data_IF_407523161984
#
_entry.id   IF_407523161984
#
_cell.length_a   1.000
_cell.length_b   1.000
_cell.length_c   1.000
_cell.angle_alpha   90.00
_cell.angle_beta   90.00
_cell.angle_gamma   90.00
#
_symmetry.space_group_name_H-M   'P 1'
#
loop_
_entity.id
_entity.type
_entity.pdbx_description
1 polymer ?
#
# COMPACT_ATOMS: atom_id res chain seq x y z
N UNK A 1 -15.33 -17.13 -0.91
CA UNK A 1 -14.25 -17.28 -0.83
C UNK A 1 -14.67 -17.98 0.68
N UNK A 2 -14.45 -19.53 0.14
CA UNK A 2 -14.46 -20.64 0.66
C UNK A 2 -13.75 -20.73 2.05
N UNK A 3 -13.93 -20.98 3.30
CA UNK A 3 -12.91 -20.64 4.40
C UNK A 3 -11.71 -21.75 4.59
N UNK A 4 -11.07 -21.51 4.12
CA UNK A 4 -9.71 -22.58 4.77
C UNK A 4 -9.25 -21.03 6.10
N UNK A 5 -9.50 -21.87 7.41
CA UNK A 5 -9.18 -21.61 8.85
C UNK A 5 -7.94 -22.55 8.93
N UNK A 6 -6.81 -22.86 8.17
CA UNK A 6 -5.78 -23.56 9.29
C UNK A 6 -4.87 -22.27 9.79
N UNK A 7 -4.82 -22.33 10.65
CA UNK A 7 -4.37 -20.97 11.10
C UNK A 7 -2.69 -21.46 11.89
N UNK A 8 -2.13 -22.43 10.82
CA UNK A 8 -0.72 -23.14 10.89
C UNK A 8 0.00 -23.52 12.22
N UNK A 9 1.06 -22.74 12.64
CA UNK A 9 1.71 -22.23 13.42
C UNK A 9 1.05 -20.69 14.62
N UNK A 10 0.33 -20.46 14.29
CA UNK A 10 0.16 -18.58 14.53
C UNK A 10 -0.65 -19.28 16.25
N UNK A 11 -0.19 -18.37 17.09
CA UNK A 11 -1.08 -18.77 18.28
C UNK A 11 -2.43 -18.16 18.00
N UNK A 12 -3.42 -18.63 18.84
CA UNK A 12 -4.85 -18.49 19.04
C UNK A 12 -4.97 -17.10 19.63
N UNK A 13 -3.93 -16.54 20.13
CA UNK A 13 -4.01 -15.17 20.80
C UNK A 13 -3.94 -13.87 19.46
N UNK A 14 -3.71 -14.10 18.39
CA UNK A 14 -3.62 -13.55 17.28
C UNK A 14 -4.84 -13.78 16.15
N UNK A 15 -5.21 -14.56 16.18
CA UNK A 15 -6.00 -15.25 15.25
C UNK A 15 -7.79 -14.03 14.85
N UNK A 16 -7.74 -13.56 15.90
CA UNK A 16 -8.81 -11.97 15.50
C UNK A 16 -7.77 -11.40 14.77
N UNK A 17 -6.61 -10.43 15.02
CA UNK A 17 -5.94 -9.42 14.73
C UNK A 17 -5.47 -10.19 13.01
N UNK A 18 -5.28 -11.36 12.82
CA UNK A 18 -5.11 -11.93 11.78
C UNK A 18 -6.25 -11.75 11.07
N UNK A 19 -7.38 -12.50 10.90
CA UNK A 19 -8.71 -12.39 10.18
C UNK A 19 -9.50 -10.80 10.23
N UNK A 20 -8.65 -9.78 10.93
CA UNK A 20 -8.87 -8.73 10.29
C UNK A 20 -8.13 -7.94 9.73
N UNK A 21 -6.91 -8.64 9.53
CA UNK A 21 -6.02 -8.10 8.42
C UNK A 21 -6.27 -8.63 7.12
N UNK A 22 -6.94 -10.18 6.92
CA UNK A 22 -7.10 -10.66 6.02
C UNK A 22 -8.52 -9.93 5.45
N UNK A 23 -9.56 -9.46 6.14
CA UNK A 23 -10.79 -8.39 6.36
C UNK A 23 -10.17 -7.45 5.12
N UNK A 24 -9.00 -6.75 5.65
CA UNK A 24 -8.83 -5.19 4.81
C UNK A 24 -8.19 -5.83 3.68
N UNK A 25 -7.68 -6.58 3.29
CA UNK A 25 -6.78 -6.99 2.75
C UNK A 25 -7.81 -7.50 1.44
N UNK A 26 -9.27 -7.82 1.69
CA UNK A 26 -10.13 -8.50 0.89
C UNK A 26 -10.52 -7.73 0.61
N UNK A 27 -10.83 -6.77 1.15
CA UNK A 27 -11.76 -5.55 0.62
C UNK A 27 -10.65 -4.51 -0.55
N UNK A 28 -9.47 -4.47 -0.39
CA UNK A 28 -8.79 -3.94 -1.28
C UNK A 28 -8.82 -4.79 -2.38
N UNK A 29 -8.48 -5.91 -2.30
CA UNK A 29 -9.12 -7.03 -3.48
C UNK A 29 -10.16 -7.16 -4.23
N UNK A 30 -11.64 -6.52 -3.45
CA UNK A 30 -12.52 -6.02 -4.28
C UNK A 30 -12.73 -5.33 -5.53
N UNK A 31 -11.76 -3.79 -4.78
CA UNK A 31 -11.23 -2.98 -5.84
C UNK A 31 -10.75 -3.59 -7.40
N UNK A 32 -10.34 -4.97 -7.18
CA UNK A 32 -9.56 -5.25 -8.14
C UNK A 32 -10.46 -6.24 -8.91
N UNK A 33 -11.17 -6.91 -8.17
CA UNK A 33 -12.13 -7.89 -8.61
C UNK A 33 -13.67 -7.71 -8.68
N UNK A 34 -14.38 -6.26 -7.96
CA UNK A 34 -15.62 -6.07 -8.55
C UNK A 34 -15.88 -5.48 -9.64
N UNK A 35 -16.97 -5.82 -10.83
CA UNK A 35 -17.32 -5.30 -11.77
C UNK A 35 -17.74 -3.42 -11.77
N UNK A 36 -18.06 -2.72 -10.43
CA UNK A 36 -18.34 -1.67 -10.26
C UNK A 36 -16.75 -0.50 -9.92
N UNK A 37 -15.91 -1.26 -10.28
CA UNK A 37 -14.38 -0.43 -10.67
C UNK A 37 -13.95 -0.80 -11.67
N UNK A 38 -14.63 -1.41 -12.97
CA UNK A 38 -14.35 -1.42 -13.96
C UNK A 38 -13.28 -0.54 -14.65
N UNK A 39 -13.70 0.80 -14.18
CA UNK A 39 -12.77 1.90 -14.30
C UNK A 39 -11.45 2.09 -14.34
N UNK A 40 -11.39 1.40 -13.18
CA UNK A 40 -9.92 1.48 -12.95
C UNK A 40 -8.71 -0.12 -14.25
N UNK A 41 -9.66 -0.47 -14.92
CA UNK A 41 -8.84 -1.20 -15.58
C UNK A 41 -9.34 -0.55 -17.74
N UNK A 42 -10.38 0.00 -17.73
CA UNK A 42 -10.55 0.01 -18.72
C UNK A 42 -11.30 1.57 -18.58
N UNK A 43 -10.51 2.51 -19.68
CA UNK A 43 -10.69 3.87 -19.64
C UNK A 43 -12.07 4.25 -21.10
N UNK A 44 -12.78 4.66 -21.27
CA UNK A 44 -13.76 5.07 -22.83
C UNK A 44 -13.00 6.42 -22.68
N UNK A 45 -12.99 7.05 -23.85
CA UNK A 45 -13.10 8.01 -24.38
C UNK A 45 -13.76 9.00 -25.46
N UNK A 46 -14.69 9.44 -25.83
CA UNK A 46 -15.51 9.69 -27.17
C UNK A 46 -14.71 10.98 -27.57
N UNK A 47 -14.26 10.31 -29.22
CA UNK A 47 -13.58 11.56 -30.14
C UNK A 47 -14.20 11.74 -31.25
N UNK A 48 -13.99 13.01 -31.70
CA UNK A 48 -14.89 13.21 -33.29
C UNK A 48 -14.38 12.72 -34.27
N UNK A 49 -15.20 12.53 -35.35
CA UNK A 49 -14.79 11.04 -36.39
C UNK A 49 -13.45 11.61 -36.91
N UNK A 50 -13.35 13.14 -37.26
CA UNK A 50 -11.97 13.62 -37.52
C UNK A 50 -11.06 13.27 -36.83
N UNK A 51 -10.62 13.33 -35.56
CA UNK A 51 -9.69 12.86 -34.77
C UNK A 51 -9.68 11.38 -35.02
N UNK A 52 -10.12 10.65 -34.76
CA UNK A 52 -10.26 9.35 -34.84
C UNK A 52 -9.29 9.15 -35.79
N UNK A 53 -9.79 9.51 -37.40
CA UNK A 53 -9.38 8.82 -38.59
C UNK A 53 -7.72 9.86 -38.22
N UNK A 54 -7.06 10.98 -37.40
CA UNK A 54 -6.10 11.09 -37.09
C UNK A 54 -5.16 10.17 -36.39
N UNK A 55 -6.14 9.81 -35.76
CA UNK A 55 -5.29 8.41 -34.70
C UNK A 55 -4.73 7.23 -35.29
N UNK A 56 -5.83 6.64 -36.21
CA UNK A 56 -5.83 5.32 -36.96
C UNK A 56 -4.86 5.16 -37.80
N UNK A 57 -3.30 5.77 -37.52
CA UNK A 57 -2.58 6.06 -38.73
C UNK A 57 -1.13 4.97 -37.86
N UNK A 58 -1.21 4.04 -38.73
CA UNK A 58 -0.07 2.50 -38.35
C UNK A 58 1.05 2.63 -37.56
N UNK A 59 1.64 3.97 -38.47
CA UNK A 59 3.54 4.27 -37.57
C UNK A 59 3.78 4.55 -36.46
N UNK A 60 2.83 5.05 -35.63
CA UNK A 60 3.22 5.26 -33.99
C UNK A 60 2.71 4.98 -33.06
N UNK A 61 3.29 4.95 -31.94
CA UNK A 61 2.75 4.59 -30.97
C UNK A 61 1.44 5.33 -30.41
N UNK A 62 0.52 4.70 -29.43
CA UNK A 62 -0.90 5.62 -29.60
C UNK A 62 -0.38 6.44 -29.02
N UNK A 63 -0.06 6.49 -27.81
CA UNK A 63 0.15 7.45 -26.71
C UNK A 63 0.66 8.85 -27.44
N UNK A 64 2.04 9.10 -28.04
CA UNK A 64 2.40 9.95 -28.96
C UNK A 64 1.41 10.47 -29.94
N UNK A 65 0.73 10.13 -30.56
CA UNK A 65 -0.06 10.48 -31.09
C UNK A 65 -1.03 11.04 -30.74
N UNK A 66 -1.73 10.61 -29.14
CA UNK A 66 -2.83 11.42 -28.49
C UNK A 66 -2.06 12.72 -27.97
N UNK A 67 -0.28 12.74 -27.79
CA UNK A 67 0.27 13.75 -27.07
C UNK A 67 0.24 14.80 -28.31
N UNK A 68 0.79 14.54 -29.77
CA UNK A 68 0.76 15.41 -30.46
C UNK A 68 -0.65 16.33 -31.00
N UNK A 69 -1.34 15.41 -30.75
CA UNK A 69 -2.88 16.21 -31.17
C UNK A 69 -3.82 16.64 -29.59
N UNK A 70 -2.56 17.17 -28.74
CA UNK A 70 -3.40 17.29 -27.30
C UNK A 70 -4.30 17.07 -26.59
N UNK A 71 -4.45 15.49 -26.52
CA UNK A 71 -5.21 15.02 -25.98
C UNK A 71 -4.39 14.47 -24.43
N UNK A 72 -3.59 15.13 -23.74
CA UNK A 72 -2.75 15.25 -22.86
C UNK A 72 -3.66 15.08 -21.39
N UNK A 73 -4.78 15.01 -21.30
CA UNK A 73 -5.91 14.90 -20.05
C UNK A 73 -6.27 13.54 -19.93
N UNK A 74 -6.67 13.24 -21.57
CA UNK A 74 -6.92 11.78 -21.29
C UNK A 74 -6.00 10.72 -20.80
N UNK A 75 -4.55 10.96 -21.70
CA UNK A 75 -3.39 10.37 -21.40
C UNK A 75 -3.08 10.20 -19.79
N UNK A 76 -2.99 11.42 -19.22
CA UNK A 76 -3.14 11.66 -17.56
C UNK A 76 -3.75 10.63 -17.36
N UNK A 77 -5.10 10.79 -17.15
CA UNK A 77 -5.93 9.70 -16.70
C UNK A 77 -5.65 8.38 -16.66
N UNK A 78 -5.13 7.56 -18.05
CA UNK A 78 -4.56 6.33 -18.35
C UNK A 78 -3.67 6.24 -17.51
N UNK A 79 -2.72 6.38 -17.65
CA UNK A 79 -1.38 6.60 -16.55
C UNK A 79 -1.74 6.83 -15.19
N UNK A 80 -2.96 7.62 -14.50
CA UNK A 80 -3.30 7.52 -13.62
C UNK A 80 -3.92 6.32 -12.98
N UNK A 81 -4.97 5.82 -13.91
CA UNK A 81 -5.48 4.58 -13.44
C UNK A 81 -4.49 3.30 -13.60
N UNK A 82 -4.10 3.26 -14.06
CA UNK A 82 -3.14 1.95 -14.83
C UNK A 82 -1.90 1.98 -13.57
N UNK A 83 -1.66 3.45 -13.38
CA UNK A 83 -0.78 3.33 -12.11
C UNK A 83 -1.46 3.17 -10.75
N UNK A 84 -2.67 3.67 -10.62
CA UNK A 84 -3.72 3.07 -9.15
C UNK A 84 -3.38 1.79 -9.30
N UNK A 85 -4.07 1.24 -10.21
CA UNK A 85 -4.28 -0.20 -10.58
C UNK A 85 -3.36 -1.32 -9.89
N UNK A 86 -2.37 -0.97 -10.24
CA UNK A 86 -1.23 -1.51 -10.42
C UNK A 86 -0.26 -1.79 -8.88
N UNK A 87 -0.36 -0.33 -8.18
CA UNK A 87 -0.16 -0.64 -6.97
C UNK A 87 -1.25 -1.48 -5.72
N UNK A 88 -2.63 -1.37 -6.18
CA UNK A 88 -3.66 -1.84 -5.53
C UNK A 88 -2.86 -3.15 -5.82
N UNK A 89 -2.85 -3.61 -6.76
CA UNK A 89 -2.27 -5.35 -7.15
C UNK A 89 -1.28 -5.67 -6.44
N UNK A 90 -0.65 -4.98 -6.25
CA UNK A 90 1.32 -5.28 -5.27
C UNK A 90 0.45 -4.80 -4.22
N UNK A 91 -0.21 -4.58 -3.67
CA UNK A 91 -0.27 -4.76 -1.92
C UNK A 91 -1.19 -5.80 -2.57
N UNK A 92 -2.40 -6.21 -2.72
CA UNK A 92 -2.84 -7.60 -2.39
C UNK A 92 -1.46 -8.80 -2.39
N UNK A 93 -1.29 -8.69 -3.11
CA UNK A 93 0.18 -9.46 -3.30
C UNK A 93 0.94 -9.55 -2.38
N UNK A 94 1.54 -8.45 -2.20
CA UNK A 94 2.57 -8.67 -0.64
C UNK A 94 2.02 -8.95 0.21
N UNK A 95 0.73 -8.05 0.73
CA UNK A 95 0.57 -8.27 1.99
C UNK A 95 -0.48 -10.01 2.49
N UNK A 96 -1.11 -10.74 1.36
CA UNK A 96 -1.75 -11.58 1.56
C UNK A 96 -0.77 -12.53 1.82
N UNK A 97 0.19 -12.98 0.75
CA UNK A 97 1.62 -13.40 1.49
C UNK A 97 2.40 -13.50 2.34
N UNK A 98 2.65 -12.16 2.96
CA UNK A 98 3.50 -11.88 3.80
C UNK A 98 2.39 -12.70 5.05
N UNK A 99 1.15 -11.95 5.27
CA UNK A 99 0.15 -12.70 6.32
C UNK A 99 0.37 -14.44 6.17
N UNK A 100 0.29 -14.96 4.86
CA UNK A 100 0.61 -16.47 4.74
C UNK A 100 1.98 -16.95 5.15
N UNK A 101 2.81 -16.13 5.43
CA UNK A 101 4.04 -16.15 5.78
C UNK A 101 4.06 -16.43 7.07
N UNK A 102 3.39 -15.46 7.80
CA UNK A 102 3.26 -15.25 9.09
C UNK A 102 2.70 -16.76 9.85
N UNK A 103 1.35 -17.40 9.13
CA UNK A 103 0.78 -18.07 9.78
C UNK A 103 1.74 -19.67 9.81
N UNK A 104 2.74 -19.77 9.02
CA UNK A 104 3.98 -20.22 8.54
C UNK A 104 4.87 -19.94 9.64
N UNK A 105 5.05 -19.88 10.13
CA UNK A 105 6.09 -19.14 10.86
C UNK A 105 7.42 -18.30 10.29
N UNK A 106 7.28 -18.07 8.88
CA UNK A 106 8.11 -18.09 7.98
C UNK A 106 8.68 -16.02 8.42
N UNK A 107 9.07 -16.22 9.09
CA UNK A 107 8.79 -14.28 9.88
C UNK A 107 9.79 -13.51 9.11
N UNK A 108 11.17 -14.01 8.50
CA UNK A 108 11.80 -13.40 7.30
C UNK A 108 11.19 -12.90 6.62
N UNK A 109 10.38 -13.63 5.40
CA UNK A 109 10.08 -13.84 4.54
C UNK A 109 8.84 -13.03 4.61
N UNK A 110 7.93 -13.06 6.09
CA UNK A 110 6.61 -11.79 6.26
C UNK A 110 7.25 -10.85 6.30
N UNK A 111 8.27 -10.57 6.83
CA UNK A 111 8.67 -9.23 7.14
C UNK A 111 9.20 -8.04 5.75
N UNK A 112 9.68 -9.06 5.05
CA UNK A 112 10.65 -8.66 3.99
C UNK A 112 9.49 -8.72 3.14
N UNK A 113 7.85 -9.12 2.85
CA UNK A 113 7.22 -8.74 1.94
C UNK A 113 6.66 -7.61 2.23
N UNK A 114 6.46 -7.51 4.04
CA UNK A 114 5.67 -5.72 4.38
C UNK A 114 6.48 -4.59 3.89
N UNK A 115 7.63 -4.93 3.42
CA UNK A 115 8.39 -3.41 3.47
C UNK A 115 7.84 -2.76 2.23
N UNK A 116 7.61 -3.34 0.64
CA UNK A 116 6.99 -3.05 0.14
C UNK A 116 5.61 -1.48 -0.36
N UNK A 117 4.72 -2.62 0.47
CA UNK A 117 3.08 -2.03 0.45
C UNK A 117 3.45 -0.52 1.60
N UNK A 118 3.83 -0.76 3.16
CA UNK A 118 4.44 0.25 3.62
C UNK A 118 5.45 1.41 3.58
N UNK A 119 6.61 0.71 3.13
CA UNK A 119 7.65 2.12 2.78
C UNK A 119 7.83 2.68 1.22
N UNK A 120 7.11 1.57 0.60
CA UNK A 120 6.93 2.42 -1.15
C UNK A 120 5.83 2.93 -1.71
N UNK A 121 4.89 1.87 -1.87
CA UNK A 121 3.78 1.87 -2.42
C UNK A 121 2.60 3.11 -1.72
N UNK A 122 2.86 3.13 0.00
CA UNK A 122 1.83 4.22 0.71
C UNK A 122 2.42 5.54 0.36
N UNK A 123 3.89 5.52 0.31
CA UNK A 123 4.52 6.98 -0.27
C UNK A 123 3.90 6.94 -1.54
N UNK A 124 3.77 6.44 -2.68
CA UNK A 124 3.11 6.61 -3.96
C UNK A 124 1.81 6.91 -3.87
N UNK A 125 0.72 6.11 -2.58
CA UNK A 125 -0.43 6.51 -2.82
C UNK A 125 -0.83 7.93 -2.10
N UNK A 126 0.37 8.57 -1.25
CA UNK A 126 -0.22 9.67 -0.55
C UNK A 126 0.20 10.61 -1.30
N UNK A 127 1.63 10.49 -2.27
CA UNK A 127 1.66 11.75 -3.10
C UNK A 127 1.13 11.57 -4.67
N UNK A 128 0.22 10.68 -4.68
CA UNK A 128 -0.69 10.76 -5.73
C UNK A 128 -2.02 11.04 -5.51
N UNK A 129 -2.25 11.14 -4.14
CA UNK A 129 -3.44 11.93 -3.58
C UNK A 129 -3.17 13.26 -3.39
N UNK A 130 -1.84 13.76 -2.86
CA UNK A 130 -1.86 15.20 -2.61
C UNK A 130 -1.13 16.49 -3.25
N UNK A 131 -0.42 15.70 -4.34
CA UNK A 131 0.62 16.48 -5.13
C UNK A 131 -0.32 16.48 -6.83
N UNK A 132 -0.70 17.28 -7.09
CA UNK A 132 -1.59 17.48 -7.93
C UNK A 132 -1.09 17.37 -9.61
N UNK A 133 0.17 17.79 -9.40
CA UNK A 133 1.16 17.35 -10.74
C UNK A 133 2.42 16.62 -10.60
N UNK A 134 1.50 15.49 -9.58
CA UNK A 134 2.92 13.99 -9.87
C UNK A 134 2.38 13.27 -11.06
N UNK A 135 1.66 13.12 -11.50
CA UNK A 135 1.28 12.40 -13.02
C UNK A 135 2.29 13.28 -13.96
N UNK A 136 2.50 14.47 -14.41
CA UNK A 136 2.78 15.38 -15.09
C UNK A 136 4.22 14.76 -14.79
N UNK A 137 4.75 14.88 -13.90
CA UNK A 137 6.38 14.95 -13.19
C UNK A 137 6.59 13.28 -13.72
N UNK A 138 5.82 12.48 -13.35
CA UNK A 138 6.20 10.75 -13.32
C UNK A 138 6.25 10.56 -14.75
N UNK A 139 5.20 11.43 -15.66
CA UNK A 139 5.29 11.33 -17.31
C UNK A 139 6.88 12.33 -17.86
N UNK A 140 7.23 13.63 -17.06
CA UNK A 140 7.81 14.31 -17.94
C UNK A 140 9.42 14.88 -17.56
N UNK A 141 9.46 14.09 -16.11
CA UNK A 141 10.26 15.08 -15.28
C UNK A 141 11.19 13.61 -15.72
N UNK A 142 12.96 14.12 -16.24
CA UNK A 142 13.84 13.06 -16.32
C UNK A 142 14.45 12.85 -14.80
N UNK A 143 14.84 11.97 -14.54
CA UNK A 143 15.53 11.32 -13.33
C UNK A 143 14.46 11.95 -12.28
N UNK A 144 13.30 11.58 -12.31
CA UNK A 144 12.38 11.68 -11.20
C UNK A 144 12.12 10.22 -10.60
N UNK A 145 12.76 10.42 -9.08
CA UNK A 145 12.47 9.05 -8.45
C UNK A 145 11.04 9.25 -7.51
N UNK A 146 9.66 8.53 -7.44
CA UNK A 146 8.66 8.58 -7.58
C UNK A 146 8.11 8.40 -5.73
N UNK A 147 9.64 7.48 -5.38
CA UNK A 147 9.92 7.54 -4.01
C UNK A 147 10.46 7.54 -3.26
N UNK A 148 11.78 8.53 -3.66
CA UNK A 148 12.60 9.33 -3.05
C UNK A 148 11.81 10.41 -2.25
N UNK A 149 11.81 10.43 -1.00
CA UNK A 149 11.31 11.30 0.42
C UNK A 149 12.11 11.62 1.34
N UNK A 150 12.26 12.70 1.90
CA UNK A 150 12.87 13.16 3.13
C UNK A 150 11.48 12.67 4.06
N UNK A 151 12.40 13.03 5.52
CA UNK A 151 11.64 12.90 7.00
C UNK A 151 10.31 13.43 6.73
N UNK A 152 10.56 14.67 6.65
CA UNK A 152 10.12 16.12 6.26
C UNK A 152 8.78 15.58 5.59
N UNK A 153 8.95 15.77 4.59
CA UNK A 153 7.90 15.07 3.56
C UNK A 153 7.08 14.15 3.66
N UNK A 154 7.72 12.98 4.22
CA UNK A 154 7.10 11.62 4.83
C UNK A 154 5.87 12.45 5.61
N UNK A 155 6.60 13.01 6.55
CA UNK A 155 5.40 13.73 8.01
C UNK A 155 4.34 14.60 7.47
N UNK A 156 4.70 15.51 6.50
CA UNK A 156 3.64 16.13 5.52
C UNK A 156 2.48 15.33 4.88
N UNK A 157 3.11 14.59 4.19
CA UNK A 157 2.61 13.31 3.26
C UNK A 157 1.50 12.76 4.09
N UNK A 158 1.77 11.89 4.80
CA UNK A 158 1.00 11.55 6.28
C UNK A 158 -0.17 12.38 7.13
N UNK A 159 0.32 13.68 7.17
CA UNK A 159 -0.41 14.63 7.72
C UNK A 159 -1.85 15.39 6.65
N UNK A 160 -1.47 15.70 5.37
CA UNK A 160 -2.08 15.91 4.43
C UNK A 160 -3.34 14.62 4.12
N UNK A 161 -2.45 13.57 3.98
CA UNK A 161 -3.28 11.89 3.62
C UNK A 161 -4.22 12.08 5.13
N UNK A 162 -4.13 11.84 5.82
CA UNK A 162 -4.97 11.82 7.23
C UNK A 162 -5.77 13.27 7.48
N UNK A 163 -5.48 14.22 7.03
CA UNK A 163 -6.59 15.77 7.00
C UNK A 163 -7.39 15.16 5.99
N UNK A 164 -7.62 14.48 5.20
CA UNK A 164 -8.35 14.20 4.05
C UNK A 164 -9.41 12.81 4.76
N UNK A 165 -8.56 12.23 5.21
CA UNK A 165 -9.45 11.10 6.22
C UNK A 165 -9.66 11.32 7.20
N UNK A 166 -10.03 12.61 7.32
CA UNK A 166 -10.75 13.05 8.95
C UNK A 166 -9.91 13.16 10.39
N UNK A 167 -8.88 12.76 10.16
CA UNK A 167 -7.82 12.63 11.47
C UNK A 167 -8.62 11.02 12.44
N UNK A 168 -8.56 10.30 11.13
CA UNK A 168 -9.09 9.54 12.43
C UNK A 168 -7.73 7.80 12.77
N UNK A 169 -6.34 8.83 12.26
CA UNK A 169 -4.89 8.17 12.65
C UNK A 169 -4.60 9.47 13.49
N UNK A 170 -3.42 9.04 14.19
CA UNK A 170 -2.75 9.91 14.56
C UNK A 170 -1.34 9.51 13.64
N UNK A 171 -0.91 11.02 13.45
CA UNK A 171 0.22 11.24 12.22
C UNK A 171 1.72 10.99 13.29
N UNK A 172 1.33 11.14 13.92
CA UNK A 172 3.16 10.58 15.00
C UNK A 172 3.33 9.52 14.91
N UNK A 173 2.13 8.60 15.49
CA UNK A 173 1.88 7.16 15.37
C UNK A 173 2.52 6.42 14.28
N UNK A 174 1.77 7.38 13.03
CA UNK A 174 1.86 6.95 11.62
C UNK A 174 3.45 6.73 11.35
N UNK A 175 4.00 7.93 11.45
CA UNK A 175 5.03 8.38 10.99
C UNK A 175 6.18 7.23 11.53
N UNK A 176 6.12 7.46 13.30
CA UNK A 176 6.99 6.41 13.97
C UNK A 176 7.00 5.28 13.84
N UNK A 177 5.82 4.48 13.21
CA UNK A 177 5.62 2.99 13.49
C UNK A 177 6.30 2.75 11.71
N UNK A 178 6.07 3.91 11.17
CA UNK A 178 6.28 3.02 9.38
C UNK A 178 7.87 3.52 9.47
N UNK A 179 7.80 4.64 9.50
CA UNK A 179 9.47 5.45 8.71
C UNK A 179 10.47 5.31 9.79
N UNK A 180 10.57 6.46 11.12
CA UNK A 180 11.39 6.76 11.86
C UNK A 180 12.12 5.91 12.38
N UNK A 181 13.84 6.28 11.39
CA UNK A 181 15.05 5.57 11.97
C UNK A 181 15.41 5.25 13.01
N UNK A 182 14.89 6.47 14.05
CA UNK A 182 15.07 6.27 15.52
C UNK A 182 15.11 5.42 16.54
N UNK A 183 13.31 5.17 15.77
CA UNK A 183 12.39 4.26 16.64
C UNK A 183 12.80 2.92 16.33
N UNK A 184 13.35 1.72 17.37
CA UNK A 184 13.52 0.39 17.05
C UNK A 184 12.81 -0.93 16.38
N UNK A 185 11.27 -0.31 16.86
CA UNK A 185 10.04 -1.02 16.17
C UNK A 185 9.39 -0.24 15.06
N UNK A 186 10.25 0.51 14.46
CA UNK A 186 9.54 1.00 13.37
C UNK A 186 9.93 0.38 12.26
N UNK A 187 8.58 0.07 11.06
CA UNK A 187 8.57 -1.41 9.82
C UNK A 187 9.84 -0.94 9.27
N UNK A 188 10.55 0.27 8.97
CA UNK A 188 11.47 0.73 8.17
C UNK A 188 12.59 -0.35 8.79
N UNK A 189 13.15 -0.25 10.47
CA UNK A 189 14.46 -1.07 11.05
C UNK A 189 14.28 -2.92 11.06
N UNK A 190 13.01 -3.05 11.42
CA UNK A 190 12.74 -4.65 11.36
C UNK A 190 12.73 -4.80 9.76
N UNK A 191 12.01 -4.49 9.36
CA UNK A 191 11.86 -5.16 7.53
C UNK A 191 13.41 -4.84 7.08
N UNK A 192 14.38 -3.46 7.42
CA UNK A 192 15.68 -3.75 6.95
C UNK A 192 16.39 -4.93 7.69
N UNK A 193 15.81 -5.03 8.84
CA UNK A 193 16.88 -6.70 9.50
C UNK A 193 16.20 -8.02 8.41
N UNK A 194 14.79 -7.94 8.46
CA UNK A 194 14.31 -8.70 7.44
C UNK A 194 14.78 -9.41 6.10
N UNK A 195 15.38 -8.05 5.27
CA UNK A 195 16.12 -8.49 4.11
C UNK A 195 17.44 -8.19 3.97
N UNK A 196 18.06 -7.59 5.05
CA UNK A 196 19.65 -8.02 5.10
C UNK A 196 20.31 -8.69 6.56
N UNK A 197 21.63 -9.82 5.88
CA UNK A 197 21.57 -10.63 6.36
C UNK A 197 22.51 -10.45 7.83
N UNK A 198 22.61 -9.11 7.75
CA UNK A 198 23.76 -8.27 8.54
C UNK A 198 23.61 -6.56 8.16
N UNK A 199 23.29 -5.62 9.08
CA UNK A 199 23.30 -3.90 9.17
C UNK A 199 23.72 -3.58 10.23
N UNK A 200 24.63 -2.46 9.55
CA UNK A 200 25.87 -1.70 10.26
C UNK A 200 25.11 -0.17 10.15
N UNK A 201 24.80 0.28 9.52
CA UNK A 201 24.49 1.36 8.98
C UNK A 201 23.87 2.34 9.92
N UNK A 202 22.33 2.03 10.20
CA UNK A 202 21.51 2.34 11.71
C UNK A 202 21.94 2.10 12.93
N UNK A 203 23.03 2.61 14.26
CA UNK A 203 23.03 2.03 15.19
C UNK A 203 21.53 1.25 15.81
N UNK A 204 20.54 1.70 15.49
CA UNK A 204 18.89 1.16 15.82
C UNK A 204 18.73 0.21 15.78
N UNK A 205 19.03 -0.49 14.50
CA UNK A 205 18.82 -1.58 13.72
C UNK A 205 19.95 -2.37 13.57
N UNK A 206 21.20 -2.20 14.08
CA UNK A 206 22.47 -2.93 13.86
C UNK A 206 22.32 -4.47 14.08
N UNK A 207 23.07 -4.88 13.65
CA UNK A 207 22.93 -6.71 14.01
C UNK A 207 24.29 -6.81 15.06
N UNK A 208 23.54 -7.71 16.12
CA UNK A 208 24.37 -7.64 17.12
C UNK A 208 25.90 -8.53 17.18
N UNK A 209 26.83 -8.91 17.59
CA UNK A 209 28.07 -9.43 17.79
C UNK A 209 27.90 -10.66 17.68
N UNK A 210 28.39 -11.32 16.37
CA UNK A 210 28.09 -13.03 16.59
C UNK A 210 26.44 -12.92 16.02
N UNK A 211 26.18 -12.30 15.40
CA UNK A 211 24.60 -12.57 15.26
C UNK A 211 24.44 -12.23 13.47
N UNK A 212 23.55 -12.85 12.67
CA UNK A 212 22.72 -12.69 11.36
C UNK A 212 21.35 -12.41 11.30
N UNK A 213 21.00 -11.33 11.81
CA UNK A 213 19.96 -10.68 12.21
C UNK A 213 18.39 -11.96 11.99
N UNK A 214 17.59 -12.02 11.22
CA UNK A 214 16.31 -13.13 11.58
C UNK A 214 16.73 -14.42 11.14
N UNK A 215 18.25 -15.17 10.75
CA UNK A 215 18.37 -16.34 10.42
C UNK A 215 18.59 -16.77 11.82
N UNK A 216 19.09 -16.69 12.69
CA UNK A 216 19.27 -17.03 14.20
C UNK A 216 18.27 -16.51 14.70
N UNK A 217 17.16 -15.96 14.39
CA UNK A 217 15.53 -15.94 15.47
C UNK A 217 15.40 -17.42 15.84
N UNK A 218 15.35 -17.20 17.71
CA UNK A 218 14.62 -17.96 18.60
C UNK A 218 13.34 -18.37 18.42
N UNK A 219 12.80 -19.38 19.36
CA UNK A 219 11.61 -18.87 19.52
C UNK A 219 10.93 -17.79 19.48
N UNK A 220 11.53 -17.18 21.04
CA UNK A 220 11.35 -15.98 21.43
C UNK A 220 11.16 -15.14 20.62
N UNK A 221 12.41 -14.27 19.86
CA UNK A 221 12.30 -13.99 18.49
C UNK A 221 11.07 -14.18 17.96
N UNK A 222 10.54 -15.19 17.85
CA UNK A 222 9.37 -15.50 16.59
C UNK A 222 7.84 -14.72 17.22
N UNK A 223 7.94 -15.22 18.63
CA UNK A 223 6.78 -14.85 19.20
C UNK A 223 6.59 -13.30 19.42
N UNK A 224 7.84 -12.86 19.82
CA UNK A 224 7.59 -11.05 19.79
C UNK A 224 7.48 -10.38 18.22
N UNK A 225 8.52 -11.32 17.47
CA UNK A 225 7.48 -10.85 15.54
C UNK A 225 6.04 -10.81 15.51
N UNK A 226 5.31 -12.32 15.56
CA UNK A 226 4.02 -11.96 16.00
C UNK A 226 3.51 -11.11 16.90
N UNK A 227 3.91 -10.88 17.55
CA UNK A 227 3.33 -9.85 18.71
C UNK A 227 3.45 -8.38 17.64
N UNK A 228 4.49 -8.10 17.67
CA UNK A 228 4.78 -6.90 16.40
C UNK A 228 3.77 -6.88 15.44
N UNK A 229 3.87 -7.66 14.62
CA UNK A 229 2.94 -7.75 13.36
C UNK A 229 1.08 -7.41 14.26
N UNK A 230 0.92 -8.22 15.02
CA UNK A 230 -1.02 -8.59 15.19
C UNK A 230 -1.00 -6.94 16.40
N UNK A 231 0.22 -6.81 16.79
CA UNK A 231 -0.20 -5.06 17.41
C UNK A 231 -0.13 -4.21 16.39
N UNK A 232 0.88 -3.80 15.32
CA UNK A 232 1.37 -2.77 14.61
C UNK A 232 0.36 -2.92 13.90
N UNK A 233 0.43 -3.74 12.46
CA UNK A 233 -0.30 -3.80 11.22
C UNK A 233 -1.64 -3.50 10.91
N UNK A 234 -2.43 -4.47 11.73
CA UNK A 234 -3.84 -4.19 11.78
C UNK A 234 -4.01 -2.34 11.27
N UNK A 235 -3.50 -1.31 12.22
CA UNK A 235 -3.74 -0.12 12.14
C UNK A 235 -3.46 0.62 11.18
N UNK A 236 -1.42 -0.02 10.67
CA UNK A 236 -1.25 0.49 9.42
C UNK A 236 -1.99 0.14 8.27
N UNK A 237 -2.00 -1.57 7.99
CA UNK A 237 -2.73 -1.71 6.95
C UNK A 237 -4.40 -1.16 6.56
N UNK A 238 -4.91 -0.99 8.07
CA UNK A 238 -5.77 -0.10 7.94
C UNK A 238 -6.01 1.43 7.26
N UNK A 239 -5.17 2.13 8.05
CA UNK A 239 -4.06 4.06 7.45
C UNK A 239 -4.07 3.21 5.71
N UNK A 240 -3.29 2.27 4.91
CA UNK A 240 -3.00 2.05 3.98
C UNK A 240 -4.63 1.81 2.85
N UNK A 241 -5.36 0.87 3.70
CA UNK A 241 -6.81 0.52 3.24
C UNK A 241 -7.37 1.92 2.61
N UNK A 242 -7.86 2.90 3.92
CA UNK A 242 -8.85 4.10 3.77
C UNK A 242 -7.66 5.14 2.85
N UNK A 243 -6.36 4.95 2.32
CA UNK A 243 -5.91 6.11 1.92
C UNK A 243 -5.91 5.35 0.21
N UNK A 244 -5.72 4.07 0.11
CA UNK A 244 -6.35 3.51 -1.38
C UNK A 244 -7.63 3.97 -1.80
N UNK A 245 -8.57 3.44 -0.13
CA UNK A 245 -10.17 3.71 -1.38
C UNK A 245 -10.44 5.18 -1.25
N UNK A 246 -9.71 6.65 -0.68
CA UNK A 246 -9.88 7.34 -1.04
C UNK A 246 -9.21 7.79 -2.26
N UNK A 247 -8.23 6.97 -2.93
CA UNK A 247 -7.49 7.51 -4.26
C UNK A 247 -8.44 7.16 -5.91
N UNK A 248 -8.86 5.53 -5.32
CA UNK A 248 -9.80 5.30 -5.68
C UNK A 248 -10.99 6.00 -6.02
N UNK A 249 -11.87 6.52 -4.98
CA UNK A 249 -12.76 7.67 -5.11
C UNK A 249 -12.45 8.67 -6.08
N UNK A 250 -11.63 9.40 -5.81
CA UNK A 250 -10.78 10.45 -6.31
C UNK A 250 -10.84 10.62 -7.97
N UNK A 251 -10.64 9.14 -8.55
CA UNK A 251 -9.86 8.88 -9.64
C UNK A 251 -11.08 7.84 -10.36
N UNK A 252 -11.96 7.68 -10.08
CA UNK A 252 -13.64 7.02 -10.57
C UNK A 252 -14.78 7.91 -10.53
N UNK A 253 -15.94 7.31 -11.08
CA UNK A 253 -17.08 7.75 -11.32
C UNK A 253 -17.74 6.86 -10.13
N UNK A 254 -17.24 6.17 -9.34
CA UNK A 254 -17.99 5.27 -8.41
C UNK A 254 -18.68 5.55 -7.32
N UNK A 255 -19.67 5.90 -6.81
CA UNK A 255 -20.77 6.21 -5.99
C UNK A 255 -19.84 6.11 -4.74
N UNK A 256 -20.23 7.42 -3.97
CA UNK A 256 -18.89 7.66 -2.28
C UNK A 256 -19.94 6.50 -1.53
N UNK A 257 -20.97 6.52 -1.71
CA UNK A 257 -21.73 4.90 -0.69
C UNK A 257 -21.27 4.19 -0.40
N UNK A 258 -20.30 3.86 -1.90
CA UNK A 258 -19.76 2.36 -1.50
C UNK A 258 -18.64 2.14 -0.83
N UNK A 259 -17.54 3.69 -0.31
CA UNK A 259 -16.93 3.95 0.09
C UNK A 259 -17.28 3.74 1.74
N UNK A 260 -18.39 3.96 1.51
CA UNK A 260 -18.95 4.82 3.23
C UNK A 260 -19.04 3.55 3.96
N UNK A 261 -19.59 2.59 2.94
CA UNK A 261 -20.15 1.31 3.48
C UNK A 261 -18.61 0.16 3.90
N UNK A 262 -18.19 0.54 2.78
CA UNK A 262 -16.60 -0.15 3.33
C UNK A 262 -15.77 0.21 4.39
N UNK A 263 -15.97 2.12 4.96
CA UNK A 263 -15.68 2.74 5.79
C UNK A 263 -16.75 1.97 7.28
N UNK A 264 -17.83 2.08 6.92
CA UNK A 264 -18.04 1.52 8.52
C UNK A 264 -18.07 0.22 8.77
N UNK A 265 -18.40 -1.01 7.54
CA UNK A 265 -17.32 -1.89 7.76
C UNK A 265 -16.00 -2.60 8.66
N UNK A 266 -15.53 -1.72 8.09
CA UNK A 266 -13.92 -1.98 8.79
C UNK A 266 -14.20 -1.18 9.97
N UNK A 267 -14.66 -0.20 10.83
CA UNK A 267 -15.28 0.59 11.99
C UNK A 267 -15.96 -0.73 13.01
N UNK A 268 -16.53 -1.40 12.06
CA UNK A 268 -17.59 -2.91 13.14
C UNK A 268 -16.76 -3.78 13.08
N UNK A 269 -15.82 -3.91 12.17
CA UNK A 269 -14.94 -5.67 12.32
C UNK A 269 -13.75 -5.37 13.08
N UNK A 270 -12.78 -3.60 13.08
CA UNK A 270 -12.06 -3.85 14.01
C UNK A 270 -12.48 -3.62 15.48
N UNK A 271 -14.05 -3.22 15.65
CA UNK A 271 -14.49 -3.05 17.67
C UNK A 271 -14.64 -4.72 17.63
N UNK A 272 -15.23 -5.65 16.61
CA UNK A 272 -15.47 -6.74 17.06
C UNK A 272 -14.53 -7.75 17.06
N UNK A 273 -13.32 -7.81 16.47
CA UNK A 273 -11.89 -8.18 16.32
C UNK A 273 -11.16 -7.65 17.53
N UNK A 274 -11.21 -6.40 18.32
CA UNK A 274 -10.81 -6.20 19.53
C UNK A 274 -8.99 -5.48 18.71
N UNK A 275 -9.29 -5.23 17.77
CA UNK A 275 -8.10 -4.06 17.06
C UNK A 275 -8.05 -2.88 17.59
N UNK A 276 -7.66 -2.62 18.80
CA UNK A 276 -7.47 -0.85 19.13
C UNK A 276 -6.13 -0.70 19.18
#
# INVERSE_FOLDING_TARGET
>A
MTKRVDYYYLPKKYWKKHNYCEFVINQIEELILDERFIELKIQTFEFSKDVINKIDVSDKHLFDRLSELGFNNELTKVVRTHLILSLIMETCYFIQESLLCSLKMRMTVCFTLLRKPFLEILILVMRILNESDFIDKFNNLEGFDPIKTTPNEKKDLITKTNNLLKDLFNNEDLYQYIFDKEFGDSLFNITNNAIHLYTDRNPVSATEKQNLNFIFSTRENIDDMWEYIYHNIPMLLTFLAFSIDLLVLKSTTVDEDIFLKRHKMREKLRKRYKVE
#
